data_IF_826659906035
#
_entry.id   IF_826659906035
#
_cell.length_a   1.000
_cell.length_b   1.000
_cell.length_c   1.000
_cell.angle_alpha   90.00
_cell.angle_beta   90.00
_cell.angle_gamma   90.00
#
_symmetry.space_group_name_H-M   'P 1'
#
loop_
_entity.id
_entity.type
_entity.pdbx_description
1 polymer ?
#
# COMPACT_ATOMS: atom_id res chain seq x y z
N UNK A 1 -3.01 27.35 -11.00
CA UNK A 1 -1.96 26.77 -12.57
C UNK A 1 -2.73 25.27 -12.54
N UNK A 2 -3.06 24.37 -11.52
CA UNK A 2 -3.61 22.81 -11.62
C UNK A 2 -5.14 22.66 -12.40
N UNK A 3 -5.84 23.81 -12.19
CA UNK A 3 -7.07 23.88 -13.08
C UNK A 3 -7.15 23.64 -14.43
N UNK A 4 -5.90 24.54 -15.20
CA UNK A 4 -6.37 24.60 -16.01
C UNK A 4 -5.98 22.94 -16.76
N UNK A 5 -5.07 22.70 -16.89
CA UNK A 5 -4.29 21.20 -17.09
C UNK A 5 -5.64 20.30 -16.90
N UNK A 6 -6.38 20.06 -15.73
CA UNK A 6 -7.40 19.38 -15.50
C UNK A 6 -8.36 19.24 -16.39
N UNK A 7 -8.70 20.71 -16.81
CA UNK A 7 -10.06 21.27 -18.05
C UNK A 7 -9.68 20.75 -19.14
N UNK A 8 -7.85 20.64 -19.71
CA UNK A 8 -7.39 20.31 -21.07
C UNK A 8 -7.51 18.79 -21.01
N UNK A 9 -7.29 18.27 -19.43
CA UNK A 9 -7.04 16.43 -20.29
C UNK A 9 -8.56 15.82 -19.54
N UNK A 10 -9.88 16.26 -19.06
CA UNK A 10 -11.22 16.21 -19.26
C UNK A 10 -11.56 16.31 -20.74
N UNK A 11 -11.23 17.45 -21.41
CA UNK A 11 -11.53 17.50 -22.66
C UNK A 11 -10.89 17.27 -23.68
N UNK A 12 -9.61 16.69 -23.37
CA UNK A 12 -9.46 15.65 -24.66
C UNK A 12 -9.61 14.22 -24.19
N UNK A 13 -9.65 13.59 -22.57
CA UNK A 13 -10.25 12.65 -22.30
C UNK A 13 -11.96 12.10 -22.95
N UNK A 14 -12.60 13.26 -22.74
CA UNK A 14 -13.87 13.38 -23.17
C UNK A 14 -14.87 12.49 -21.72
N UNK A 15 -14.34 13.20 -20.50
CA UNK A 15 -14.79 12.79 -19.50
C UNK A 15 -14.96 14.12 -18.56
N UNK A 16 -16.16 14.00 -17.88
CA UNK A 16 -16.62 14.85 -16.82
C UNK A 16 -15.59 15.31 -15.83
N UNK A 17 -14.64 16.45 -15.28
CA UNK A 17 -13.25 16.89 -14.36
C UNK A 17 -13.89 15.62 -13.22
N UNK A 18 -14.94 15.72 -12.45
CA UNK A 18 -15.14 14.99 -11.20
C UNK A 18 -14.78 13.57 -11.47
N UNK A 19 -15.10 13.25 -12.73
CA UNK A 19 -15.05 11.32 -13.04
C UNK A 19 -13.03 11.15 -13.16
N UNK A 20 -12.70 12.45 -13.84
CA UNK A 20 -11.12 12.79 -14.00
C UNK A 20 -10.67 12.05 -12.40
N UNK A 21 -11.02 13.41 -11.43
CA UNK A 21 -10.42 13.27 -10.19
C UNK A 21 -10.79 12.34 -9.44
N UNK A 22 -11.59 10.95 -9.55
CA UNK A 22 -12.30 10.29 -8.73
C UNK A 22 -10.95 9.14 -9.30
N UNK A 23 -10.90 8.89 -10.82
CA UNK A 23 -10.49 7.98 -11.21
C UNK A 23 -8.78 8.32 -11.17
N UNK A 24 -7.71 9.42 -11.24
CA UNK A 24 -6.86 9.86 -10.82
C UNK A 24 -6.85 9.50 -9.74
N UNK A 25 -7.65 9.38 -8.19
CA UNK A 25 -7.17 9.33 -7.15
C UNK A 25 -6.73 7.69 -6.75
N UNK A 26 -8.38 6.63 -7.51
CA UNK A 26 -7.99 5.81 -7.56
C UNK A 26 -7.14 4.65 -8.02
N UNK A 27 -6.59 5.66 -9.09
CA UNK A 27 -4.94 4.59 -9.65
C UNK A 27 -4.15 4.90 -8.70
N UNK A 28 -4.09 5.82 -7.96
CA UNK A 28 -3.27 6.66 -7.27
C UNK A 28 -2.84 5.34 -6.17
N UNK A 29 -4.09 5.49 -5.69
CA UNK A 29 -4.57 4.09 -4.58
C UNK A 29 -3.88 3.02 -4.79
N UNK A 30 -4.47 2.60 -5.99
CA UNK A 30 -4.55 0.76 -6.07
C UNK A 30 -2.91 1.08 -6.90
N UNK A 31 -2.31 1.93 -6.73
CA UNK A 31 -0.72 1.86 -7.28
C UNK A 31 0.27 2.01 -5.65
N UNK A 32 -0.50 2.91 -4.85
CA UNK A 32 0.17 2.41 -3.78
C UNK A 32 0.07 1.41 -3.04
N UNK A 33 -1.33 0.58 -3.33
CA UNK A 33 -1.21 -0.48 -2.91
C UNK A 33 -0.74 -1.97 -3.32
N UNK A 34 -0.56 -1.86 -4.31
CA UNK A 34 0.30 -2.80 -5.27
C UNK A 34 1.97 -2.38 -5.14
N UNK A 35 2.34 -1.69 -4.60
CA UNK A 35 3.69 -1.55 -4.03
C UNK A 35 3.69 -1.75 -2.74
N UNK A 36 2.81 -1.42 -1.69
CA UNK A 36 2.81 -2.06 -0.40
C UNK A 36 2.83 -3.20 -0.16
N UNK A 37 1.91 -4.15 -1.34
CA UNK A 37 1.64 -5.41 -0.85
C UNK A 37 2.90 -6.38 -1.31
N UNK A 38 3.51 -5.85 -2.55
CA UNK A 38 4.56 -6.01 -2.64
C UNK A 38 5.94 -6.13 -2.01
N UNK A 39 6.55 -5.07 -1.10
CA UNK A 39 6.88 -4.70 -0.58
C UNK A 39 6.83 -5.97 0.61
N UNK A 40 5.81 -6.13 1.33
CA UNK A 40 5.45 -6.94 2.40
C UNK A 40 6.03 -8.12 2.11
N UNK A 41 5.07 -8.90 0.63
CA UNK A 41 5.48 -9.58 0.42
C UNK A 41 6.96 -10.18 -0.21
N UNK A 42 8.08 -9.11 -0.07
CA UNK A 42 9.42 -9.68 -0.34
C UNK A 42 9.90 -9.80 1.20
N UNK A 43 9.46 -9.48 2.12
CA UNK A 43 9.79 -9.70 3.66
C UNK A 43 9.47 -10.66 3.70
N UNK A 44 7.71 -11.17 3.68
CA UNK A 44 7.62 -12.63 4.10
C UNK A 44 8.66 -13.71 3.51
N UNK A 45 8.61 -13.43 2.47
CA UNK A 45 9.91 -14.38 1.49
C UNK A 45 11.43 -14.29 2.08
N UNK A 46 11.42 -13.14 2.33
CA UNK A 46 12.62 -13.38 2.67
C UNK A 46 12.99 -14.21 4.01
N UNK A 47 12.06 -14.47 4.98
CA UNK A 47 12.04 -14.62 6.46
C UNK A 47 11.13 -16.69 6.14
N UNK A 48 10.73 -16.37 5.05
CA UNK A 48 10.04 -17.33 5.37
C UNK A 48 8.53 -17.91 6.04
N UNK A 49 7.88 -16.95 6.38
CA UNK A 49 6.80 -16.73 6.83
C UNK A 49 5.10 -16.40 6.15
N UNK A 50 4.18 -16.55 6.71
CA UNK A 50 3.07 -15.99 6.04
C UNK A 50 2.32 -14.58 6.65
N UNK A 51 2.66 -14.50 7.83
CA UNK A 51 2.04 -13.06 8.44
C UNK A 51 2.96 -12.77 9.68
N UNK A 52 2.71 -11.38 10.19
CA UNK A 52 3.80 -10.83 10.69
C UNK A 52 3.71 -11.93 12.45
N UNK A 53 2.36 -12.61 12.76
CA UNK A 53 2.73 -13.39 13.92
C UNK A 53 3.54 -14.25 13.78
N UNK A 54 4.04 -15.16 12.81
CA UNK A 54 4.34 -15.93 12.21
C UNK A 54 5.88 -15.35 12.47
N UNK A 55 6.68 -13.77 12.47
CA UNK A 55 7.65 -13.34 12.43
C UNK A 55 7.96 -13.57 13.68
N UNK A 56 6.73 -12.63 14.72
CA UNK A 56 7.31 -12.42 16.11
C UNK A 56 6.98 -14.11 16.80
N UNK A 57 6.84 -14.69 16.51
CA UNK A 57 7.08 -16.42 17.00
C UNK A 57 8.66 -16.47 16.86
N UNK A 58 8.84 -16.42 15.38
CA UNK A 58 10.68 -17.16 15.36
C UNK A 58 11.46 -16.07 15.51
N UNK A 59 11.41 -15.19 16.15
CA UNK A 59 11.81 -14.42 17.44
C UNK A 59 11.99 -14.55 18.88
N UNK A 60 10.37 -15.23 19.24
CA UNK A 60 10.76 -15.48 20.37
C UNK A 60 11.47 -17.07 20.50
N UNK A 61 11.24 -17.63 19.69
CA UNK A 61 11.60 -18.85 19.60
C UNK A 61 13.50 -19.22 19.24
N UNK A 62 14.08 -17.76 19.58
CA UNK A 62 15.45 -17.53 19.01
C UNK A 62 16.09 -18.30 17.82
N UNK A 63 14.98 -18.59 16.68
CA UNK A 63 14.94 -19.00 15.10
C UNK A 63 15.58 -17.53 14.35
N UNK A 64 15.31 -16.49 14.52
CA UNK A 64 15.61 -15.25 14.22
C UNK A 64 16.20 -14.11 15.46
N UNK A 65 17.38 -13.29 15.43
CA UNK A 65 17.81 -12.58 16.55
C UNK A 65 17.21 -10.99 16.01
N UNK A 66 16.44 -11.03 17.10
CA UNK A 66 15.93 -9.93 17.32
C UNK A 66 16.37 -8.60 16.93
N UNK A 67 17.54 -8.09 17.13
CA UNK A 67 18.54 -7.05 16.39
C UNK A 67 18.91 -7.42 14.94
N UNK A 68 19.06 -8.05 14.34
CA UNK A 68 19.12 -8.40 13.23
C UNK A 68 17.75 -8.06 11.91
N UNK A 69 16.77 -8.27 12.56
CA UNK A 69 15.30 -8.64 11.91
C UNK A 69 14.51 -7.24 12.41
N UNK A 70 15.00 -6.49 13.43
CA UNK A 70 13.84 -5.54 13.31
C UNK A 70 13.61 -4.54 12.83
N UNK A 71 14.34 -3.99 11.66
CA UNK A 71 14.32 -3.30 10.76
C UNK A 71 12.87 -3.40 9.79
N UNK A 72 12.91 -5.09 9.61
CA UNK A 72 12.31 -5.38 8.52
C UNK A 72 10.86 -6.08 9.06
N UNK A 73 11.00 -6.34 10.61
CA UNK A 73 9.92 -6.57 11.09
C UNK A 73 9.39 -5.55 11.54
N UNK A 74 9.54 -3.89 11.92
CA UNK A 74 9.04 -3.03 11.80
C UNK A 74 8.51 -2.32 10.59
N UNK A 75 9.04 -2.80 9.61
CA UNK A 75 8.71 -2.29 8.28
C UNK A 75 7.27 -2.79 7.99
N UNK A 76 7.52 -4.34 8.15
CA UNK A 76 6.38 -5.21 8.04
C UNK A 76 5.16 -5.07 8.46
N UNK A 77 5.08 -4.53 9.85
CA UNK A 77 3.67 -3.97 10.99
C UNK A 77 3.52 -2.50 9.87
N UNK A 78 4.53 -1.86 9.95
CA UNK A 78 3.90 -0.71 9.17
C UNK A 78 3.71 -0.46 7.64
N UNK A 79 3.73 -1.43 6.65
CA UNK A 79 2.82 -2.05 5.66
C UNK A 79 1.97 -2.73 5.81
N UNK A 80 1.74 -3.75 6.68
CA UNK A 80 -0.22 -4.13 7.08
C UNK A 80 -0.69 -2.98 7.57
N UNK A 81 -0.86 -2.30 8.24
CA UNK A 81 -1.15 -0.79 8.78
C UNK A 81 -1.41 -0.42 7.78
N UNK A 82 -0.67 0.42 6.25
CA UNK A 82 -0.63 1.12 5.59
C UNK A 82 -1.26 0.45 4.04
N UNK A 83 -1.38 -0.82 3.88
CA UNK A 83 -2.44 -1.96 3.54
C UNK A 83 -3.65 -1.59 3.36
N UNK A 84 -4.17 -1.63 5.35
CA UNK A 84 -5.26 -1.85 5.33
C UNK A 84 -5.83 0.19 4.93
N UNK A 85 -5.25 1.08 5.66
CA UNK A 85 -5.47 2.39 5.03
C UNK A 85 -6.12 2.80 3.71
N UNK A 86 -5.37 1.88 3.03
CA UNK A 86 -5.69 2.13 1.36
C UNK A 86 -6.61 1.58 1.07
N UNK A 87 -6.65 0.40 1.58
CA UNK A 87 -8.21 -0.01 1.09
C UNK A 87 -9.44 0.70 1.71
N UNK A 88 -9.32 1.11 3.04
CA UNK A 88 -10.64 1.73 3.64
C UNK A 88 -10.68 2.85 3.00
N UNK A 89 -9.93 3.83 2.38
CA UNK A 89 -9.37 4.88 1.33
C UNK A 89 -10.41 4.19 -0.40
N UNK A 90 -10.20 3.19 -0.64
CA UNK A 90 -10.78 3.04 -1.51
C UNK A 90 -12.12 2.14 -1.95
N UNK A 91 -12.05 1.62 -0.45
CA UNK A 91 -13.82 1.52 -0.31
C UNK A 91 -14.89 2.35 -0.12
N UNK A 92 -14.16 3.48 0.55
CA UNK A 92 -14.91 5.14 0.91
C UNK A 92 -15.08 5.79 -0.33
N UNK A 93 -13.91 5.74 -1.30
CA UNK A 93 -14.07 6.34 -2.78
C UNK A 93 -15.32 5.58 -3.76
N UNK A 94 -15.47 4.44 -3.61
CA UNK A 94 -16.25 3.47 -4.50
C UNK A 94 -17.54 3.50 -4.21
N UNK A 95 -18.20 3.90 -3.02
CA UNK A 95 -19.54 4.41 -2.36
C UNK A 95 -20.34 5.65 -2.84
#
# INVERSE_FOLDING_TARGET
MINIFYKKVSKILGIEESLLEKEAIRQYLLHELRRVRLESKFIMIKYNISNIEEFDEKIRRGELNETDVFEDFTRLDYLLDREEKLRKLLEELEE
#
